data_IF_090844885991
#
_entry.id   IF_090844885991
#
_cell.length_a   1.000
_cell.length_b   1.000
_cell.length_c   1.000
_cell.angle_alpha   90.00
_cell.angle_beta   90.00
_cell.angle_gamma   90.00
#
_symmetry.space_group_name_H-M   'P 1'
#
loop_
_entity.id
_entity.type
_entity.pdbx_description
1 polymer ?
#
# COMPACT_ATOMS: atom_id res chain seq x y z
N UNK A 1 -10.07 -12.33 8.45
CA UNK A 1 -8.84 -13.24 6.67
C UNK A 1 -9.66 -14.18 6.02
N UNK A 2 -10.05 -13.91 4.93
CA UNK A 2 -11.45 -14.70 3.88
C UNK A 2 -10.81 -15.62 3.59
N UNK A 3 -11.08 -16.40 2.32
CA UNK A 3 -10.59 -17.67 1.39
C UNK A 3 -9.30 -16.49 0.41
N UNK A 4 -10.27 -15.80 0.17
CA UNK A 4 -9.52 -15.26 -0.84
C UNK A 4 -7.92 -14.49 -0.79
N UNK A 5 -7.89 -13.84 0.35
CA UNK A 5 -6.47 -13.52 1.14
C UNK A 5 -5.42 -14.37 0.62
N UNK A 6 -6.08 -15.42 1.29
CA UNK A 6 -5.26 -16.87 1.17
C UNK A 6 -4.31 -17.04 -0.37
N UNK A 7 -4.36 -16.67 -1.49
CA UNK A 7 -4.09 -17.03 -2.99
C UNK A 7 -2.41 -16.52 -2.95
N UNK A 8 -2.24 -15.13 -2.34
CA UNK A 8 -0.64 -14.98 -2.62
C UNK A 8 -0.34 -15.44 -1.57
N UNK A 9 -0.92 -15.45 -0.46
CA UNK A 9 -0.12 -15.91 1.18
C UNK A 9 -0.38 -16.87 1.20
N UNK A 10 -0.84 -17.87 0.69
CA UNK A 10 -0.90 -19.59 0.67
C UNK A 10 0.35 -19.89 0.07
N UNK A 11 0.93 -19.32 -0.98
CA UNK A 11 1.80 -19.34 -1.58
C UNK A 11 3.04 -18.83 -1.10
N UNK A 12 3.27 -18.46 0.08
CA UNK A 12 4.10 -17.86 1.13
C UNK A 12 4.72 -19.22 2.18
N UNK A 13 6.11 -19.16 2.35
CA UNK A 13 6.04 -20.04 3.42
C UNK A 13 5.49 -19.90 4.50
N UNK A 14 5.38 -21.71 5.43
CA UNK A 14 4.18 -21.42 6.64
C UNK A 14 4.62 -20.56 7.55
N UNK A 15 6.11 -20.45 7.81
CA UNK A 15 7.09 -19.65 8.96
C UNK A 15 6.93 -17.56 8.28
N UNK A 16 6.46 -17.87 7.35
CA UNK A 16 6.40 -16.16 7.21
C UNK A 16 4.39 -15.59 7.38
N UNK A 17 4.01 -17.14 7.09
CA UNK A 17 1.88 -16.12 7.11
C UNK A 17 2.08 -15.89 8.96
N UNK A 18 2.79 -16.63 9.38
CA UNK A 18 2.48 -15.89 10.94
C UNK A 18 2.90 -14.37 11.71
N UNK A 19 3.91 -13.83 10.41
CA UNK A 19 3.60 -12.18 10.73
C UNK A 19 2.66 -11.75 10.02
N UNK A 20 2.23 -12.27 9.34
CA UNK A 20 0.53 -11.31 8.81
C UNK A 20 -0.38 -11.25 9.77
N UNK A 21 -0.30 -12.33 10.70
CA UNK A 21 -1.38 -12.09 11.79
C UNK A 21 -1.77 -10.92 13.11
N UNK A 22 -0.36 -10.06 12.98
CA UNK A 22 -0.44 -9.30 14.03
C UNK A 22 -1.20 -8.25 13.19
N UNK A 23 -2.52 -7.73 13.69
CA UNK A 23 -3.32 -6.99 13.34
C UNK A 23 -2.66 -5.73 13.66
N UNK A 24 -2.99 -4.51 12.58
CA UNK A 24 -1.86 -3.38 13.03
C UNK A 24 -3.53 -2.59 12.32
N UNK A 25 -3.91 -1.38 12.84
CA UNK A 25 -5.29 -0.94 12.69
C UNK A 25 -5.17 0.87 12.16
N UNK A 26 -4.17 1.20 12.56
CA UNK A 26 -3.22 2.51 11.90
C UNK A 26 -1.80 2.47 11.47
N UNK A 27 -1.53 2.32 10.53
CA UNK A 27 -0.02 2.09 10.03
C UNK A 27 0.21 3.77 9.44
N UNK A 28 0.96 4.02 9.67
CA UNK A 28 1.67 5.34 9.66
C UNK A 28 2.90 5.59 9.07
N UNK A 29 3.37 6.62 7.67
CA UNK A 29 4.33 6.67 7.24
C UNK A 29 5.76 6.56 8.18
N UNK A 30 6.95 6.16 7.71
CA UNK A 30 7.59 5.85 8.71
C UNK A 30 8.24 4.53 9.70
N UNK A 31 6.80 4.11 9.61
CA UNK A 31 6.60 2.76 10.29
C UNK A 31 7.16 1.65 9.70
N UNK A 32 7.35 0.39 10.28
CA UNK A 32 7.62 -1.07 8.94
C UNK A 32 6.17 -1.67 9.25
N UNK A 33 6.55 -2.00 7.63
CA UNK A 33 5.00 -2.59 6.77
C UNK A 33 5.49 -3.97 6.46
N UNK A 34 4.82 -5.12 6.68
CA UNK A 34 5.65 -6.41 5.81
C UNK A 34 4.68 -5.88 4.12
N UNK A 35 5.72 -6.82 3.49
CA UNK A 35 5.18 -6.98 2.14
C UNK A 35 5.69 -7.47 1.44
N UNK A 36 4.71 -7.96 0.18
CA UNK A 36 5.52 -9.25 -0.74
C UNK A 36 6.20 -8.66 -1.85
N UNK A 37 7.26 -9.55 -1.70
CA UNK A 37 8.21 -9.14 -2.91
C UNK A 37 8.78 -10.69 -4.21
N UNK A 38 9.07 -10.66 -5.19
CA UNK A 38 9.24 -11.69 -6.00
C UNK A 38 10.86 -11.24 -5.49
N UNK A 39 11.53 -12.68 -5.13
CA UNK A 39 13.01 -12.52 -5.34
C UNK A 39 13.88 -14.10 -5.63
N UNK A 40 14.63 -14.19 -6.75
CA UNK A 40 15.02 -15.41 -7.45
C UNK A 40 13.76 -16.46 -7.57
N UNK A 41 12.81 -16.02 -8.38
CA UNK A 41 11.71 -16.36 -8.35
C UNK A 41 10.75 -16.67 -7.57
N UNK A 42 11.23 -16.55 -5.80
CA UNK A 42 9.99 -16.62 -5.10
C UNK A 42 9.58 -16.06 -4.62
N UNK A 43 8.10 -15.79 -4.17
CA UNK A 43 7.38 -15.02 -3.06
C UNK A 43 7.94 -14.95 -1.78
N UNK A 44 8.41 -13.76 -1.53
CA UNK A 44 8.85 -13.62 0.18
C UNK A 44 8.75 -12.45 0.97
N UNK A 45 8.03 -12.74 1.96
CA UNK A 45 7.74 -11.55 3.11
C UNK A 45 8.56 -11.03 3.35
N UNK A 46 9.23 -9.39 3.20
CA UNK A 46 9.91 -8.79 4.00
C UNK A 46 9.47 -7.52 5.29
N UNK A 47 9.73 -7.08 5.85
CA UNK A 47 9.73 -5.80 6.65
C UNK A 47 10.55 -4.51 6.00
N UNK A 48 9.58 -3.51 5.92
CA UNK A 48 10.53 -2.57 4.74
C UNK A 48 9.77 -1.44 5.74
N UNK A 49 10.29 0.02 5.72
CA UNK A 49 10.33 1.18 5.90
C UNK A 49 9.72 1.66 4.93
N UNK A 50 8.11 2.46 5.93
CA UNK A 50 7.16 3.54 4.72
C UNK A 50 7.83 4.16 4.43
N UNK A 51 8.99 4.94 3.30
CA UNK A 51 9.00 6.04 2.66
C UNK A 51 10.43 6.37 2.43
N UNK A 52 10.30 6.07 1.04
CA UNK A 52 12.02 6.54 0.71
C UNK A 52 12.54 7.85 0.69
N UNK A 53 14.36 7.42 1.20
CA UNK A 53 14.96 9.10 1.80
C UNK A 53 15.98 9.23 0.54
N UNK A 54 15.73 9.73 -0.38
CA UNK A 54 16.69 10.39 -1.45
C UNK A 54 17.28 11.34 -0.84
N UNK A 55 18.63 11.54 -1.11
CA UNK A 55 19.22 12.68 -0.56
C UNK A 55 19.33 13.96 -0.32
N UNK A 56 18.41 14.33 -1.42
CA UNK A 56 17.84 15.64 -2.19
C UNK A 56 16.83 15.74 -1.13
N UNK A 57 16.07 15.13 -0.60
CA UNK A 57 14.60 15.31 0.14
C UNK A 57 15.16 15.39 1.58
N UNK A 58 14.33 16.59 2.30
CA UNK A 58 14.64 17.08 3.63
C UNK A 58 13.71 15.94 4.17
N UNK A 59 12.63 15.24 3.30
CA UNK A 59 11.01 14.34 4.40
C UNK A 59 11.19 13.49 3.27
N UNK A 60 10.85 12.29 4.26
CA UNK A 60 10.48 10.75 3.44
C UNK A 60 9.51 10.85 2.02
N UNK A 61 9.77 10.57 1.05
CA UNK A 61 8.97 10.19 -0.07
C UNK A 61 8.00 9.02 0.07
N UNK A 62 6.61 9.10 0.30
CA UNK A 62 5.83 8.34 1.07
C UNK A 62 5.49 7.51 0.33
N UNK A 63 4.83 8.28 -1.52
CA UNK A 63 3.73 7.92 -1.96
C UNK A 63 4.68 8.07 -3.72
N UNK A 64 4.63 7.73 -4.85
CA UNK A 64 5.07 8.06 -5.88
C UNK A 64 3.06 7.79 -6.88
N UNK A 65 3.27 9.12 -8.04
CA UNK A 65 2.24 8.96 -8.40
C UNK A 65 2.54 8.57 -9.59
N UNK A 66 1.19 7.23 -10.19
CA UNK A 66 1.32 6.52 -11.17
C UNK A 66 2.31 7.36 -12.66
N UNK A 67 1.38 8.08 -12.87
CA UNK A 67 1.56 9.32 -14.19
C UNK A 67 2.48 10.29 -14.23
N UNK A 68 3.51 10.35 -13.28
CA UNK A 68 5.04 10.38 -13.42
C UNK A 68 6.12 9.13 -12.84
N UNK A 69 5.55 8.28 -12.37
CA UNK A 69 6.48 7.44 -11.80
C UNK A 69 7.20 6.69 -12.53
N UNK A 70 7.44 6.76 -14.03
CA UNK A 70 8.26 6.43 -14.98
C UNK A 70 9.49 7.50 -15.73
N UNK A 71 8.87 8.76 -15.23
CA UNK A 71 9.47 9.71 -15.73
C UNK A 71 10.43 10.54 -14.79
N UNK A 72 10.17 10.05 -13.01
CA UNK A 72 11.34 10.32 -12.35
C UNK A 72 12.79 9.40 -12.03
N UNK A 73 13.52 10.20 -12.16
CA UNK A 73 14.78 8.72 -12.17
C UNK A 73 14.90 8.02 -10.70
N UNK A 74 14.16 9.26 -9.26
CA UNK A 74 14.27 7.87 -8.07
C UNK A 74 12.77 6.88 -8.31
N UNK A 75 12.46 6.73 -9.12
CA UNK A 75 11.55 5.72 -9.34
C UNK A 75 11.10 4.41 -10.15
N UNK A 76 12.07 5.67 -11.01
CA UNK A 76 12.13 4.37 -12.61
C UNK A 76 13.44 2.78 -12.05
N UNK A 77 14.17 2.94 -11.37
CA UNK A 77 14.75 1.70 -11.66
C UNK A 77 14.21 0.88 -10.45
N UNK A 78 13.43 1.38 -9.26
CA UNK A 78 12.88 0.59 -8.39
C UNK A 78 11.46 0.16 -8.74
N UNK A 79 11.08 0.81 -9.96
CA UNK A 79 9.43 0.26 -11.17
C UNK A 79 10.09 -0.86 -11.60
N UNK A 80 11.44 -0.98 -12.37
CA UNK A 80 11.92 -1.76 -13.23
C UNK A 80 11.95 -3.16 -12.59
N UNK A 81 12.74 -3.44 -11.49
CA UNK A 81 13.49 -4.27 -10.41
C UNK A 81 12.84 -4.61 -9.38
N UNK A 82 11.93 -3.47 -8.63
CA UNK A 82 11.70 -3.83 -7.05
C UNK A 82 10.35 -3.33 -7.09
N UNK A 83 9.62 -4.31 -7.52
CA UNK A 83 8.37 -4.06 -7.16
C UNK A 83 7.71 -5.07 -5.43
N UNK A 84 6.34 -4.49 -5.23
CA UNK A 84 6.17 -5.26 -4.07
C UNK A 84 4.55 -5.15 -3.92
N UNK A 85 4.09 -6.20 -3.41
CA UNK A 85 2.50 -5.92 -2.84
C UNK A 85 2.44 -5.22 -1.82
N UNK A 86 1.76 -4.31 -1.34
CA UNK A 86 1.39 -3.99 0.32
C UNK A 86 0.20 -4.45 0.87
N UNK A 87 -0.30 -5.79 1.07
CA UNK A 87 -1.44 -6.15 1.66
C UNK A 87 -1.89 -4.84 2.76
N UNK A 88 -3.45 -5.06 2.83
CA UNK A 88 -4.18 -4.41 3.48
C UNK A 88 -5.75 -4.40 3.56
N UNK A 89 -6.39 -4.07 4.72
CA UNK A 89 -7.80 -4.58 4.79
C UNK A 89 -8.45 -2.95 4.29
N UNK A 90 -7.91 -1.77 4.64
CA UNK A 90 -8.21 -0.68 4.27
C UNK A 90 -7.39 0.54 4.18
N UNK A 91 -7.68 1.96 4.03
CA UNK A 91 -6.88 3.06 4.27
C UNK A 91 -8.09 3.88 4.71
N UNK A 92 -7.02 4.97 5.27
CA UNK A 92 -7.63 6.42 5.37
C UNK A 92 -7.02 7.42 4.86
N UNK A 93 -8.32 8.58 5.15
CA UNK A 93 -8.01 9.72 3.67
C UNK A 93 -8.71 10.76 4.70
N UNK A 94 -8.76 11.89 4.91
CA UNK A 94 -9.23 13.13 5.53
C UNK A 94 -9.53 14.28 4.98
N UNK A 95 -11.18 14.44 4.73
CA UNK A 95 -11.63 15.13 4.35
C UNK A 95 -11.18 16.62 4.03
N UNK A 96 -11.17 17.64 3.07
CA UNK A 96 -11.13 18.63 3.29
C UNK A 96 -12.58 19.29 3.09
N UNK A 97 -12.61 20.33 3.90
CA UNK A 97 -11.91 21.25 4.88
C UNK A 97 -11.74 20.75 6.37
N UNK A 98 -12.75 20.02 6.24
CA UNK A 98 -13.01 19.67 8.04
C UNK A 98 -12.12 18.74 8.82
N UNK A 99 -11.45 18.44 7.60
CA UNK A 99 -10.03 17.14 8.39
C UNK A 99 -10.99 15.96 9.19
N UNK A 100 -12.67 15.60 8.71
CA UNK A 100 -12.77 14.60 8.97
C UNK A 100 -12.62 13.52 8.46
N UNK A 101 -11.55 11.93 9.85
CA UNK A 101 -10.95 11.19 8.94
C UNK A 101 -12.30 9.95 8.51
N UNK A 102 -12.36 9.40 6.72
CA UNK A 102 -12.99 8.49 6.32
C UNK A 102 -11.94 7.17 5.90
N UNK A 103 -12.76 5.95 6.36
CA UNK A 103 -11.77 4.58 6.15
C UNK A 103 -12.83 4.02 5.11
N UNK A 104 -11.80 3.36 3.87
CA UNK A 104 -11.82 3.29 2.63
C UNK A 104 -12.41 1.50 2.77
N UNK A 105 -12.57 0.89 2.38
CA UNK A 105 -12.65 -0.54 2.22
C UNK A 105 -13.24 -1.51 1.15
N UNK A 106 -13.26 -2.59 0.43
CA UNK A 106 -14.43 -3.14 -0.79
C UNK A 106 -15.35 -3.35 -0.15
N UNK A 107 -16.47 -3.28 -0.78
CA UNK A 107 -17.75 -3.52 -0.18
C UNK A 107 -18.31 -4.80 0.94
N UNK A 108 -17.36 -6.02 0.34
CA UNK A 108 -17.45 -7.25 1.01
C UNK A 108 -16.03 -6.97 2.37
N UNK A 109 -15.17 -6.01 2.46
CA UNK A 109 -14.24 -5.95 3.35
C UNK A 109 -13.21 -6.86 3.07
N UNK A 110 -12.80 -7.45 1.86
CA UNK A 110 -12.16 -8.35 1.54
C UNK A 110 -10.82 -7.82 1.49
N UNK A 111 -9.84 -8.25 1.93
CA UNK A 111 -8.27 -7.39 1.74
C UNK A 111 -7.91 -7.24 0.35
N UNK A 112 -6.85 -6.09 0.07
CA UNK A 112 -6.51 -6.15 -1.38
C UNK A 112 -4.85 -5.35 -1.01
N UNK A 113 -4.22 -5.67 -2.40
CA UNK A 113 -2.77 -5.03 -2.14
C UNK A 113 -3.04 -3.95 -2.59
N UNK A 114 -2.00 -3.05 -2.13
CA UNK A 114 -1.56 -1.53 -2.82
C UNK A 114 -0.42 -2.09 -3.76
N UNK A 115 -0.28 -1.56 -5.08
CA UNK A 115 1.07 -1.48 -5.88
C UNK A 115 2.13 -0.75 -5.17
N UNK A 116 3.11 -1.11 -4.65
CA UNK A 116 4.21 -0.44 -4.13
C UNK A 116 5.57 -0.56 -4.91
N UNK A 117 6.39 0.15 -4.75
CA UNK A 117 7.63 -0.21 -4.99
C UNK A 117 9.10 0.28 -4.46
N UNK A 118 10.14 -0.42 -4.24
CA UNK A 118 11.24 -0.48 -3.00
C UNK A 118 12.39 -0.12 -3.37
N UNK A 119 13.25 0.25 -2.42
CA UNK A 119 14.55 0.88 -2.66
C UNK A 119 15.30 -0.04 -1.71
N UNK A 120 17.04 -0.75 -1.80
CA UNK A 120 17.71 -1.15 -1.40
C UNK A 120 18.05 -0.21 0.34
N UNK A 121 17.97 -0.93 1.46
CA UNK A 121 18.47 -0.15 2.60
C UNK A 121 19.59 0.63 2.30
N UNK A 122 19.55 2.15 2.85
CA UNK A 122 20.52 2.88 3.04
C UNK A 122 22.09 2.48 3.61
N UNK A 123 21.83 1.10 4.40
CA UNK A 123 22.98 0.79 4.95
C UNK A 123 23.05 -0.68 5.10
N UNK A 124 23.78 -1.91 5.50
CA UNK A 124 22.92 -3.42 5.56
C UNK A 124 22.62 -3.57 6.76
N UNK A 125 22.62 -2.65 7.55
CA UNK A 125 21.75 -3.11 8.99
C UNK A 125 20.21 -2.45 8.82
N UNK A 126 20.00 -1.45 7.78
CA UNK A 126 18.92 -0.44 7.83
C UNK A 126 17.80 -1.34 7.38
N UNK A 127 16.70 -1.22 7.35
CA UNK A 127 15.70 -1.93 6.75
C UNK A 127 15.24 -1.23 5.27
N UNK A 128 15.13 -2.08 3.99
CA UNK A 128 14.48 -1.84 2.91
C UNK A 128 13.28 -0.60 2.70
N UNK A 129 13.51 0.29 2.19
CA UNK A 129 12.51 1.48 1.69
C UNK A 129 11.79 1.04 1.08
N UNK A 130 9.99 1.45 1.25
CA UNK A 130 9.14 1.40 0.10
C UNK A 130 8.11 2.67 0.09
N UNK A 131 7.64 2.88 -1.16
CA UNK A 131 6.49 3.64 -1.37
C UNK A 131 5.15 3.22 -1.96
N UNK A 132 4.00 3.64 -1.66
CA UNK A 132 2.69 3.05 -2.11
C UNK A 132 2.48 3.81 -3.45
N UNK A 133 2.36 3.66 -4.55
CA UNK A 133 2.11 3.58 -5.90
C UNK A 133 0.15 4.30 -5.59
N UNK A 134 -0.01 5.83 -6.26
CA UNK A 134 -1.24 6.63 -6.27
C UNK A 134 -1.67 6.99 -7.24
N UNK A 135 -2.69 7.09 -7.76
CA UNK A 135 -3.30 7.41 -8.93
C UNK A 135 -4.69 8.46 -8.54
N UNK A 136 -5.19 8.73 -9.53
CA UNK A 136 -6.64 9.50 -9.28
C UNK A 136 -7.56 9.06 -8.51
N UNK A 137 -8.16 9.87 -7.93
CA UNK A 137 -9.13 8.96 -6.83
C UNK A 137 -10.43 8.58 -7.86
N UNK A 138 -10.52 7.63 -7.53
CA UNK A 138 -12.35 6.80 -7.45
C UNK A 138 -13.41 7.77 -7.24
N UNK A 139 -14.59 7.76 -8.27
CA UNK A 139 -15.87 8.33 -8.04
C UNK A 139 -16.44 8.06 -5.93
N UNK A 140 -15.75 6.70 -5.68
CA UNK A 140 -16.01 6.58 -3.91
C UNK A 140 -15.00 7.31 -2.87
N UNK A 141 -13.78 7.62 -3.71
CA UNK A 141 -12.77 8.64 -2.98
C UNK A 141 -12.93 10.26 -3.35
N UNK A 142 -12.99 10.36 -4.30
CA UNK A 142 -13.48 11.66 -4.78
C UNK A 142 -13.59 13.10 -3.77
N UNK A 143 -15.12 12.49 -3.27
CA UNK A 143 -15.69 13.55 -2.35
C UNK A 143 -14.87 13.41 -1.11
N UNK A 144 -13.41 13.11 -0.70
CA UNK A 144 -12.63 13.09 0.73
C UNK A 144 -11.39 13.74 0.06
N UNK A 145 -11.15 12.70 -0.54
CA UNK A 145 -9.42 13.22 -1.36
C UNK A 145 -9.08 13.33 -3.04
N UNK A 146 -8.64 13.95 -3.61
CA UNK A 146 -8.16 13.52 -4.81
C UNK A 146 -7.36 12.34 -5.45
N UNK A 147 -6.51 12.12 -4.65
CA UNK A 147 -5.05 11.15 -4.61
C UNK A 147 -6.06 9.89 -4.06
N UNK A 148 -5.85 8.58 -4.69
CA UNK A 148 -5.85 7.17 -3.80
C UNK A 148 -5.21 6.40 -4.10
N UNK A 149 -4.53 5.51 -2.91
CA UNK A 149 -3.76 4.38 -3.60
C UNK A 149 -3.95 3.24 -4.66
N UNK A 150 -3.09 3.57 -5.06
CA UNK A 150 -3.28 2.06 -7.00
C UNK A 150 -3.62 1.09 -5.81
N UNK A 151 -4.79 0.81 -5.87
CA UNK A 151 -5.17 -1.20 -5.58
C UNK A 151 -4.81 -1.92 -6.86
N UNK A 152 -4.39 -2.99 -6.81
CA UNK A 152 -3.94 -4.22 -7.49
C UNK A 152 -5.14 -5.11 -7.31
N UNK A 153 -6.13 -5.03 -8.74
CA UNK A 153 -6.76 -6.57 -8.74
C UNK A 153 -5.74 -7.78 -8.77
N UNK A 154 -6.90 -8.54 -8.03
CA UNK A 154 -5.63 -9.96 -7.20
C UNK A 154 -5.41 -10.54 -8.76
N UNK A 155 -6.26 -10.55 -10.06
CA UNK A 155 -5.75 -11.39 -10.72
C UNK A 155 -4.59 -10.71 -11.62
N UNK A 156 -4.17 -9.01 -10.86
CA UNK A 156 -2.67 -8.48 -11.52
C UNK A 156 -1.67 -8.95 -10.85
N UNK A 157 -1.66 -9.73 -9.63
CA UNK A 157 -0.70 -9.35 -8.66
C UNK A 157 1.03 -10.53 -9.25
N UNK A 158 0.38 -11.18 -10.04
CA UNK A 158 1.49 -11.99 -10.60
C UNK A 158 2.04 -11.42 -11.29
N UNK A 159 1.24 -10.94 -12.14
CA UNK A 159 2.24 -9.23 -13.64
C UNK A 159 2.67 -8.48 -12.82
N UNK A 160 2.23 -7.79 -11.54
CA UNK A 160 2.61 -6.87 -10.91
C UNK A 160 3.71 -6.99 -10.48
N UNK A 161 4.29 -8.34 -10.18
CA UNK A 161 5.50 -8.96 -9.47
C UNK A 161 6.44 -8.88 -10.35
N UNK A 162 5.99 -10.12 -12.16
CA UNK A 162 6.98 -10.60 -12.98
C UNK A 162 7.37 -9.44 -13.70
N UNK A 163 6.64 -9.28 -14.70
CA UNK A 163 6.73 -8.50 -15.28
C UNK A 163 6.32 -6.47 -15.75
N UNK A 164 7.58 -5.70 -15.81
CA UNK A 164 7.76 -4.58 -15.84
C UNK A 164 6.70 -3.87 -16.97
N UNK A 165 6.91 -4.68 -18.05
CA UNK A 165 5.82 -3.74 -19.12
C UNK A 165 4.50 -4.00 -18.71
N UNK A 166 4.17 -5.08 -18.41
CA UNK A 166 3.07 -5.96 -18.06
C UNK A 166 2.09 -4.57 -16.36
N UNK A 167 3.25 -4.65 -16.03
CA UNK A 167 2.93 -3.35 -14.67
C UNK A 167 2.69 -2.16 -15.20
N UNK A 168 3.80 -2.17 -15.88
CA UNK A 168 3.40 0.15 -16.67
C UNK A 168 2.05 -0.27 -17.12
N UNK A 169 1.37 -0.80 -18.16
CA UNK A 169 0.23 -1.41 -18.89
C UNK A 169 -1.06 -0.81 -17.57
N UNK A 170 -0.75 -1.92 -16.30
CA UNK A 170 -1.49 -2.01 -15.24
C UNK A 170 -1.48 -0.74 -14.52
N UNK A 171 -0.42 0.17 -14.40
CA UNK A 171 -0.62 1.26 -13.52
C UNK A 171 -1.32 2.50 -14.81
N UNK A 172 -1.34 2.28 -15.87
CA UNK A 172 -1.52 3.59 -17.03
C UNK A 172 -2.90 3.75 -16.92
N UNK A 173 -3.99 2.80 -16.66
CA UNK A 173 -5.13 2.61 -15.93
C UNK A 173 -5.58 3.13 -14.88
N UNK A 174 -6.71 3.43 -14.61
CA UNK A 174 -7.00 3.36 -12.98
C UNK A 174 -7.48 2.17 -12.46
N UNK A 175 -7.35 1.98 -11.16
CA UNK A 175 -7.71 0.68 -10.63
C UNK A 175 -9.32 0.61 -10.17
N UNK A 176 -9.37 -0.45 -11.16
CA UNK A 176 -10.97 -1.20 -11.24
C UNK A 176 -11.49 -1.38 -9.68
N UNK A 177 -10.90 -1.43 -8.83
CA UNK A 177 -11.56 -1.94 -7.67
C UNK A 177 -12.76 -1.27 -7.05
N UNK A 178 -13.44 -1.56 -6.48
CA UNK A 178 -14.57 -1.11 -6.08
C UNK A 178 -14.47 -0.79 -4.35
N UNK A 179 -14.75 0.46 -3.50
CA UNK A 179 -14.76 0.83 -2.62
C UNK A 179 -16.06 1.68 -2.26
N UNK A 180 -16.02 1.00 -0.89
CA UNK A 180 -16.93 1.84 0.11
C UNK A 180 -16.36 2.35 0.59
N UNK A 181 -16.85 4.00 1.86
CA UNK A 181 -16.42 4.24 2.86
C UNK A 181 -17.27 4.82 3.79
N UNK A 182 -16.45 5.16 5.46
CA UNK A 182 -17.59 5.76 6.20
C UNK A 182 -16.22 6.81 6.84
N UNK A 183 -17.19 7.72 7.65
CA UNK A 183 -16.53 8.47 8.88
C UNK A 183 -16.08 7.80 9.82
N UNK A 184 -14.66 7.68 10.32
CA UNK A 184 -14.33 7.42 11.68
C UNK A 184 -14.22 8.22 12.66
N UNK A 185 -13.81 7.99 13.76
CA UNK A 185 -14.05 8.70 15.18
C UNK A 185 -12.26 9.15 15.10
N UNK A 186 -12.11 10.27 15.72
CA UNK A 186 -10.83 10.69 15.42
C UNK A 186 -10.09 10.42 16.08
N UNK A 187 -9.97 9.17 16.99
CA UNK A 187 -8.93 8.24 17.64
C UNK A 187 -7.82 7.90 16.65
N UNK A 188 -8.26 7.61 15.41
CA UNK A 188 -6.99 7.52 14.53
C UNK A 188 -6.22 8.16 13.87
N UNK A 189 -6.00 9.97 14.23
CA UNK A 189 -5.93 10.98 14.28
C UNK A 189 -4.44 10.76 14.79
N UNK A 190 -4.02 10.01 15.64
CA UNK A 190 -2.93 10.03 16.67
C UNK A 190 -2.34 8.34 16.28
N UNK A 191 -1.26 8.33 15.29
CA UNK A 191 -0.30 7.23 15.12
C UNK A 191 0.18 6.97 15.74
N UNK A 192 -0.22 7.02 17.19
CA UNK A 192 -0.08 6.13 18.56
C UNK A 192 -0.89 5.31 18.79
N UNK A 193 -2.42 5.64 18.55
CA UNK A 193 -3.14 4.94 18.19
C UNK A 193 -3.72 3.56 17.25
N UNK A 194 -2.91 2.68 17.75
CA UNK A 194 -3.05 1.04 16.97
C UNK A 194 -3.55 -0.08 17.55
N UNK A 195 -4.91 0.41 17.74
CA UNK A 195 -6.04 -0.76 18.20
C UNK A 195 -7.40 -0.66 17.30
N UNK A 196 -7.96 -1.34 17.64
CA UNK A 196 -9.67 -1.63 16.92
C UNK A 196 -10.41 -0.60 16.69
N UNK A 197 -10.56 0.40 17.91
CA UNK A 197 -11.27 1.75 17.93
C UNK A 197 -10.97 2.66 17.33
N UNK A 198 -9.73 2.56 16.04
CA UNK A 198 -9.37 3.26 14.67
C UNK A 198 -10.82 3.11 13.92
N UNK A 199 -11.23 1.99 13.90
CA UNK A 199 -12.65 1.64 13.25
C UNK A 199 -13.74 1.55 13.26
N UNK A 200 -14.36 2.34 14.35
CA UNK A 200 -15.20 2.77 15.02
C UNK A 200 -15.90 3.97 14.38
N UNK A 201 -16.52 3.54 14.25
CA UNK A 201 -17.86 4.86 12.90
C UNK A 201 -17.86 6.41 13.90
N UNK A 202 -17.57 7.77 13.14
CA UNK A 202 -17.82 8.67 13.72
C UNK A 202 -19.42 8.27 13.79
N UNK A 203 -20.09 8.98 15.07
CA UNK A 203 -21.70 9.02 15.52
C UNK A 203 -22.19 10.12 14.94
#
# INVERSE_FOLDING_TARGET
>A
MTKKEMRIISRLPPEQLQLWFKARFNIAPTQEVPAVVLEAGELRQRDFQWGLRPVWSKYPIINAQAESLLQKPTFRAPFQQRRCLVPADGFYEWRKPDKTPFRFTTPDNEPFCFAGIWDAPPSPEAKPLFVIITTAASPAVKPVHTRMPFILAPAQYDDWLTDPAIAAQIIAVASQVELRSYAVTPHVNRFANDDPRCLEPAG
#
